data_IF_963521128502
#
_entry.id   IF_963521128502
#
_cell.length_a   1.000
_cell.length_b   1.000
_cell.length_c   1.000
_cell.angle_alpha   90.00
_cell.angle_beta   90.00
_cell.angle_gamma   90.00
#
_symmetry.space_group_name_H-M   'P 1'
#
loop_
_entity.id
_entity.type
_entity.pdbx_description
1 polymer ?
#
# COMPACT_ATOMS: atom_id res chain seq x y z
N UNK A 1 -2.26 4.90 -18.13
CA UNK A 1 -2.48 5.24 -16.56
C UNK A 1 -1.91 3.92 -16.55
N UNK A 2 -1.02 4.58 -14.79
CA UNK A 2 -0.09 3.16 -14.48
C UNK A 2 -1.13 2.84 -12.75
N UNK A 3 -1.12 1.68 -12.93
CA UNK A 3 -1.35 0.65 -11.55
C UNK A 3 -0.98 -0.07 -10.86
N UNK A 4 -1.09 0.36 -9.44
CA UNK A 4 0.03 -0.61 -8.42
C UNK A 4 -1.62 -1.14 -7.69
N UNK A 5 -1.29 -2.73 -7.65
CA UNK A 5 -2.50 -3.52 -6.69
C UNK A 5 -1.18 -3.82 -6.09
N UNK A 6 -1.73 -3.80 -4.57
CA UNK A 6 -0.62 -4.91 -3.34
C UNK A 6 -1.84 -5.90 -2.74
N UNK A 7 -2.04 -7.11 -2.40
CA UNK A 7 -3.05 -7.72 -1.96
C UNK A 7 -2.28 -8.51 -0.81
N UNK A 8 -3.23 -8.64 0.37
CA UNK A 8 -2.80 -9.12 1.40
C UNK A 8 -3.67 -10.25 1.97
N UNK A 9 -3.04 -11.19 2.20
CA UNK A 9 -4.43 -13.05 2.89
C UNK A 9 -3.82 -12.57 3.86
N UNK A 10 -5.17 -12.14 5.22
CA UNK A 10 -4.73 -12.33 6.43
C UNK A 10 -5.51 -13.58 7.19
N UNK A 11 -5.26 -14.16 8.23
CA UNK A 11 -6.21 -14.62 9.28
C UNK A 11 -7.32 -13.79 9.49
N UNK A 12 -8.78 -14.35 10.09
CA UNK A 12 -9.90 -13.73 10.02
C UNK A 12 -9.45 -12.72 11.55
N UNK A 13 -10.60 -11.48 11.41
CA UNK A 13 -10.41 -10.27 12.30
C UNK A 13 -9.02 -9.65 12.09
N UNK A 14 -8.26 -9.63 11.37
CA UNK A 14 -7.28 -9.32 11.06
C UNK A 14 -6.26 -8.00 9.86
N UNK A 15 -7.76 -8.31 9.45
CA UNK A 15 -8.39 -7.30 7.96
C UNK A 15 -7.97 -5.82 8.52
N UNK A 16 -8.67 -5.26 9.38
CA UNK A 16 -8.51 -4.30 10.53
C UNK A 16 -6.98 -3.52 10.25
N UNK A 17 -5.95 -4.10 10.91
CA UNK A 17 -4.81 -3.94 10.79
C UNK A 17 -4.41 -3.46 9.86
N UNK A 18 -4.46 -4.02 8.82
CA UNK A 18 -3.71 -3.57 7.30
C UNK A 18 -4.82 -2.03 6.82
N UNK A 19 -5.99 -2.28 7.44
CA UNK A 19 -6.64 -0.92 6.81
C UNK A 19 -5.89 0.24 7.80
N UNK A 20 -5.78 0.14 8.86
CA UNK A 20 -5.48 0.65 9.71
C UNK A 20 -4.03 1.87 9.62
N UNK A 21 -3.27 0.70 9.06
CA UNK A 21 -2.11 1.24 8.53
C UNK A 21 -2.07 1.82 7.49
N UNK A 22 -3.07 1.54 5.95
CA UNK A 22 -2.94 2.46 4.75
C UNK A 22 -4.44 2.91 4.91
N UNK A 23 -5.34 2.92 5.43
CA UNK A 23 -5.69 4.23 5.42
C UNK A 23 -6.36 5.31 5.33
N UNK A 24 -7.30 6.34 5.13
CA UNK A 24 -7.16 7.43 5.69
C UNK A 24 -7.68 7.80 6.82
N UNK A 25 -6.69 8.88 7.49
CA UNK A 25 -7.34 9.12 8.70
C UNK A 25 -7.73 10.69 8.77
N UNK A 26 -9.34 10.96 9.41
CA UNK A 26 -9.81 11.86 8.60
C UNK A 26 -8.80 13.05 9.45
N UNK A 27 -8.02 13.15 10.21
CA UNK A 27 -7.57 14.01 11.27
C UNK A 27 -6.32 14.45 10.77
N UNK A 28 -5.91 14.10 9.99
CA UNK A 28 -4.10 14.17 8.70
C UNK A 28 -4.34 15.22 7.47
N UNK A 29 -5.50 14.82 6.83
CA UNK A 29 -5.29 15.08 5.44
C UNK A 29 -5.00 14.42 4.39
N UNK A 30 -4.51 15.41 3.19
CA UNK A 30 -3.73 14.09 2.53
C UNK A 30 -2.15 14.12 2.73
N UNK A 31 -1.70 12.90 2.49
CA UNK A 31 -0.51 12.20 2.08
C UNK A 31 0.67 12.22 1.79
N UNK A 32 1.71 12.46 1.60
CA UNK A 32 2.95 12.67 0.97
C UNK A 32 3.08 12.28 -0.76
N UNK A 33 2.19 10.93 -0.28
CA UNK A 33 1.93 10.81 -1.86
C UNK A 33 1.12 10.97 -2.01
N UNK A 34 -0.54 11.72 -1.80
CA UNK A 34 -1.43 11.79 -2.31
C UNK A 34 -1.17 13.35 -2.82
N UNK A 35 -0.46 13.90 -2.76
CA UNK A 35 0.39 15.35 -2.76
C UNK A 35 0.80 14.95 -4.14
N UNK A 36 1.73 14.25 -4.32
CA UNK A 36 2.54 14.05 -5.58
C UNK A 36 1.54 14.18 -7.16
N UNK A 37 2.20 15.03 -8.04
CA UNK A 37 2.05 15.17 -9.17
C UNK A 37 1.51 14.12 -9.81
N UNK A 38 0.66 13.36 -10.47
CA UNK A 38 0.47 12.07 -11.34
C UNK A 38 -0.37 11.49 -10.55
N UNK A 39 -0.33 11.47 -9.13
CA UNK A 39 -1.23 10.48 -8.48
C UNK A 39 -2.55 10.90 -8.62
N UNK A 40 -3.35 9.89 -8.86
CA UNK A 40 -4.74 9.70 -8.90
C UNK A 40 -5.74 9.69 -8.08
N UNK A 41 -5.17 8.08 -7.43
CA UNK A 41 -6.06 7.68 -6.03
C UNK A 41 -5.42 6.57 -6.10
N UNK A 42 -6.29 6.27 -4.41
CA UNK A 42 -6.19 5.20 -4.07
C UNK A 42 -7.23 4.25 -3.15
N UNK A 43 -7.10 3.59 -2.62
CA UNK A 43 -8.63 2.51 -2.89
C UNK A 43 -8.01 1.08 -1.94
N UNK A 44 -8.58 0.98 -0.55
CA UNK A 44 -8.79 -0.79 -0.22
C UNK A 44 -9.99 -1.49 0.17
N UNK A 45 -9.93 -2.51 -0.77
CA UNK A 45 -11.22 -3.04 -0.73
C UNK A 45 -10.69 -4.90 0.15
N UNK A 46 -11.45 -4.99 0.91
CA UNK A 46 -11.60 -6.19 1.60
C UNK A 46 -12.69 -7.19 1.38
N UNK A 47 -12.24 -8.54 1.75
CA UNK A 47 -13.61 -9.79 1.04
C UNK A 47 -12.87 -10.77 2.34
N UNK A 48 -13.78 -11.61 2.43
CA UNK A 48 -13.81 -12.76 3.05
C UNK A 48 -13.58 -13.65 2.04
N UNK A 49 -12.31 -14.62 2.16
CA UNK A 49 -11.66 -15.69 0.84
C UNK A 49 -13.06 -16.74 1.10
N UNK A 50 -12.56 -17.21 2.65
CA UNK A 50 -12.78 -18.01 2.99
C UNK A 50 -12.68 -18.22 4.74
N UNK A 51 -13.52 -19.33 5.38
CA UNK A 51 -13.55 -19.45 6.92
C UNK A 51 -12.15 -19.17 6.99
N UNK A 52 -11.68 -18.29 7.81
CA UNK A 52 -10.77 -18.18 8.56
C UNK A 52 -9.68 -17.43 8.06
N UNK A 53 -10.16 -16.85 7.10
CA UNK A 53 -9.22 -15.94 5.85
C UNK A 53 -9.86 -14.85 5.40
N UNK A 54 -9.39 -13.64 5.48
CA UNK A 54 -9.65 -12.32 4.64
C UNK A 54 -8.69 -11.64 4.15
N UNK A 55 -8.97 -11.14 2.65
CA UNK A 55 -8.28 -10.17 1.76
C UNK A 55 -8.20 -9.46 1.93
N UNK A 56 -7.26 -8.39 1.86
CA UNK A 56 -7.22 -7.07 1.64
C UNK A 56 -6.47 -6.60 0.32
N UNK A 57 -6.95 -5.77 -0.69
CA UNK A 57 -6.46 -5.30 -2.00
C UNK A 57 -6.45 -3.84 -1.90
N UNK A 58 -5.35 -3.47 -1.74
CA UNK A 58 -4.63 -2.09 -2.06
C UNK A 58 -4.19 -1.66 -3.77
N UNK A 59 -5.52 -1.03 -4.54
CA UNK A 59 -5.14 0.10 -5.63
C UNK A 59 -4.61 1.02 -5.76
N UNK A 60 -3.67 1.33 -6.18
CA UNK A 60 -2.98 2.77 -6.14
C UNK A 60 -2.83 3.32 -7.79
N UNK A 61 -3.58 4.20 -8.23
CA UNK A 61 -3.19 5.11 -10.09
C UNK A 61 -2.17 6.01 -9.63
N UNK A 62 -1.79 6.11 -10.64
CA UNK A 62 -0.87 6.98 -11.01
C UNK A 62 -1.55 7.34 -12.81
N UNK A 63 -1.19 8.62 -13.14
CA UNK A 63 -1.23 9.01 -14.43
C UNK A 63 -0.41 8.31 -15.58
N UNK A 64 0.69 8.02 -14.78
CA UNK A 64 1.86 7.40 -15.82
C UNK A 64 3.11 6.28 -14.71
N UNK A 65 3.68 5.44 -15.60
CA UNK A 65 5.04 5.30 -14.71
C UNK A 65 5.96 6.04 -13.95
N UNK A 66 6.60 7.15 -15.32
CA UNK A 66 6.77 7.97 -14.77
C UNK A 66 6.69 9.00 -13.44
N UNK A 67 5.70 9.35 -13.20
CA UNK A 67 5.12 9.59 -11.36
C UNK A 67 5.34 9.29 -10.77
N UNK A 68 4.91 7.58 -10.59
CA UNK A 68 5.04 7.00 -9.45
C UNK A 68 6.66 6.29 -9.85
N UNK A 69 7.56 6.56 -10.66
CA UNK A 69 9.26 6.74 -10.62
C UNK A 69 9.80 7.68 -9.82
N UNK A 70 8.80 8.90 -9.98
CA UNK A 70 9.63 10.10 -9.57
C UNK A 70 9.07 10.37 -8.25
N UNK A 71 7.64 9.54 -7.35
CA UNK A 71 7.65 9.30 -5.83
C UNK A 71 8.65 8.12 -5.24
N UNK A 72 9.01 7.00 -6.24
CA UNK A 72 9.91 5.86 -5.49
C UNK A 72 11.28 6.62 -5.66
N UNK A 73 11.63 7.55 -6.17
CA UNK A 73 12.77 8.22 -6.01
C UNK A 73 13.13 9.64 -5.14
N UNK A 74 11.92 10.01 -4.53
CA UNK A 74 11.43 11.16 -3.96
C UNK A 74 12.49 11.39 -2.67
N UNK A 75 13.30 12.04 -1.74
CA UNK A 75 13.54 12.20 -1.10
C UNK A 75 12.60 11.94 0.17
N UNK A 76 11.32 12.15 0.47
CA UNK A 76 10.15 11.78 1.09
C UNK A 76 9.92 10.38 1.30
N UNK A 77 9.78 9.67 0.22
CA UNK A 77 9.81 8.19 0.36
C UNK A 77 11.09 7.60 0.93
N UNK A 78 12.45 7.94 0.07
CA UNK A 78 13.38 7.35 0.69
C UNK A 78 13.65 7.85 2.43
N UNK A 79 13.69 8.56 2.84
CA UNK A 79 13.39 9.11 3.92
C UNK A 79 12.15 8.49 4.58
N UNK A 80 10.85 8.03 4.39
CA UNK A 80 10.21 6.87 5.20
C UNK A 80 11.06 5.89 5.21
N UNK A 81 11.53 5.30 4.28
CA UNK A 81 12.02 3.71 3.98
C UNK A 81 13.01 3.57 5.44
N UNK A 82 14.10 4.51 5.27
CA UNK A 82 14.98 4.86 6.08
C UNK A 82 14.83 4.66 7.92
N UNK A 83 13.53 5.70 7.85
CA UNK A 83 13.21 6.14 9.40
C UNK A 83 12.83 4.29 9.39
N UNK A 84 12.11 3.71 9.12
CA UNK A 84 11.74 2.46 9.19
C UNK A 84 12.12 1.52 9.55
N UNK A 85 13.38 1.39 8.46
CA UNK A 85 14.66 0.43 8.86
C UNK A 85 15.62 0.51 9.86
N UNK A 86 15.60 2.20 10.00
CA UNK A 86 16.62 2.50 11.58
C UNK A 86 15.21 1.99 12.99
N UNK A 87 13.94 2.01 13.06
CA UNK A 87 13.10 2.00 13.81
C UNK A 87 13.31 0.21 14.40
N UNK A 88 13.29 -0.26 13.34
CA UNK A 88 13.45 -1.71 13.29
C UNK A 88 14.64 -2.58 13.35
N UNK A 89 15.35 -1.52 13.22
CA UNK A 89 17.09 -2.62 13.14
C UNK A 89 17.33 -3.06 11.95
N UNK A 90 16.63 -3.18 10.61
CA UNK A 90 16.46 -3.49 9.89
C UNK A 90 15.37 -4.00 8.57
N UNK A 91 15.13 -4.61 7.66
CA UNK A 91 13.95 -5.21 7.53
C UNK A 91 12.72 -5.86 8.39
N UNK A 92 11.60 -5.14 8.52
CA UNK A 92 10.95 -5.72 9.55
C UNK A 92 10.19 -7.13 9.00
N UNK A 93 10.11 -7.87 9.90
CA UNK A 93 10.01 -9.24 9.51
C UNK A 93 8.37 -8.84 9.03
N UNK A 94 7.60 -9.96 8.66
CA UNK A 94 5.99 -10.09 7.88
C UNK A 94 5.64 -10.28 9.40
N UNK A 95 4.09 -9.86 9.60
CA UNK A 95 3.40 -9.79 10.53
C UNK A 95 2.93 -11.13 10.85
N UNK A 96 2.67 -12.44 11.77
CA UNK A 96 2.39 -13.52 12.04
C UNK A 96 0.43 -13.89 11.63
N UNK A 97 0.05 -12.38 11.48
CA UNK A 97 -1.41 -12.91 10.67
C UNK A 97 -1.28 -12.40 9.55
N UNK A 98 -0.03 -12.15 8.55
CA UNK A 98 -0.29 -12.17 7.59
C UNK A 98 0.34 -13.31 6.83
N UNK A 99 -0.95 -14.22 5.76
CA UNK A 99 -0.50 -15.86 5.55
C UNK A 99 -0.06 -15.10 4.16
N UNK A 100 -0.18 -14.83 3.11
CA UNK A 100 0.07 -14.27 1.56
C UNK A 100 0.70 -12.66 1.61
N UNK A 101 1.33 -12.22 0.89
CA UNK A 101 1.23 -10.65 0.01
C UNK A 101 1.68 -11.13 -1.23
N UNK A 102 1.31 -10.29 -2.12
CA UNK A 102 1.41 -10.04 -3.34
C UNK A 102 1.21 -8.50 -3.80
N UNK A 103 2.26 -8.51 -4.92
CA UNK A 103 2.01 -7.10 -5.37
C UNK A 103 2.29 -7.28 -6.67
N UNK A 104 1.98 -6.41 -7.58
CA UNK A 104 2.23 -5.99 -8.99
C UNK A 104 2.02 -4.67 -9.69
N UNK A 105 2.27 -4.37 -10.30
CA UNK A 105 2.71 -3.13 -11.51
C UNK A 105 2.08 -3.50 -12.61
N UNK A 106 1.07 -2.42 -12.76
CA UNK A 106 0.34 -2.82 -14.54
C UNK A 106 0.35 -1.55 -15.18
N UNK A 107 -0.25 -1.76 -16.81
CA UNK A 107 -0.67 -0.33 -17.44
C UNK A 107 -1.81 -0.67 -17.65
N UNK A 108 -2.63 0.32 -17.49
CA UNK A 108 -3.99 0.26 -18.18
C UNK A 108 -4.13 -0.13 -19.79
N UNK A 109 -4.76 -1.11 -20.14
CA UNK A 109 -4.91 -1.79 -21.87
C UNK A 109 -6.38 -0.80 -22.16
N UNK A 110 -6.48 -0.13 -22.75
CA UNK A 110 -7.73 0.42 -23.48
C UNK A 110 -8.22 0.14 -24.41
#
# INVERSE_FOLDING_TARGET
MFVQIRKWTVTEGNSDKILDRFGKKPDQGPSKLEQREGFIGRELLVKNVRRGEEEVVMIVRWQSEEAWKAWEKSPEHIAGHKAKIKEHGGKPPKPEFVISMEHGNYTVVE
#
